data_IF_924772143189
#
_entry.id   IF_924772143189
#
_cell.length_a   1.000
_cell.length_b   1.000
_cell.length_c   1.000
_cell.angle_alpha   90.00
_cell.angle_beta   90.00
_cell.angle_gamma   90.00
#
_symmetry.space_group_name_H-M   'P 1'
#
loop_
_entity.id
_entity.type
_entity.pdbx_description
1 polymer ?
#
# COMPACT_ATOMS: atom_id res chain seq x y z
N UNK A 1 -12.05 -15.02 -40.27
CA UNK A 1 -10.42 -15.32 -40.82
C UNK A 1 -9.40 -14.29 -40.98
N UNK A 2 -9.05 -13.64 -39.64
CA UNK A 2 -7.80 -12.72 -39.65
C UNK A 2 -8.09 -12.29 -38.42
N UNK A 3 -7.77 -12.87 -37.13
CA UNK A 3 -7.92 -12.56 -35.66
C UNK A 3 -6.63 -13.40 -34.62
N UNK A 4 -5.86 -13.52 -35.43
CA UNK A 4 -5.00 -14.84 -35.04
C UNK A 4 -3.52 -14.27 -34.45
N UNK A 5 -3.14 -12.76 -35.19
CA UNK A 5 -1.67 -12.94 -34.96
C UNK A 5 -1.89 -11.47 -34.11
N UNK A 6 -1.58 -10.92 -33.12
CA UNK A 6 -1.43 -10.22 -31.96
C UNK A 6 -0.77 -10.26 -30.70
N UNK A 7 -0.96 -11.19 -30.07
CA UNK A 7 -0.81 -12.19 -28.69
C UNK A 7 0.56 -12.87 -28.69
N UNK A 8 1.40 -12.44 -29.15
CA UNK A 8 2.62 -12.84 -29.17
C UNK A 8 3.77 -12.20 -29.28
N UNK A 9 3.73 -11.30 -27.85
CA UNK A 9 5.70 -10.59 -27.47
C UNK A 9 5.37 -9.27 -26.31
N UNK A 10 5.16 -9.94 -25.02
CA UNK A 10 5.00 -9.45 -24.11
C UNK A 10 6.40 -9.98 -23.42
N UNK A 11 7.14 -10.19 -23.44
CA UNK A 11 8.55 -11.04 -22.77
C UNK A 11 8.64 -10.45 -21.62
N UNK A 12 8.85 -10.80 -20.27
CA UNK A 12 8.97 -9.74 -19.27
C UNK A 12 10.71 -10.52 -19.16
N UNK A 13 11.01 -9.83 -19.87
CA UNK A 13 12.52 -10.56 -19.79
C UNK A 13 13.06 -9.11 -18.37
N UNK A 14 12.93 -9.41 -17.49
CA UNK A 14 13.87 -8.88 -16.27
C UNK A 14 13.40 -8.92 -15.05
N UNK A 15 12.31 -9.64 -14.42
CA UNK A 15 12.55 -10.64 -13.56
C UNK A 15 12.77 -11.58 -13.24
N UNK A 16 13.81 -12.03 -12.62
CA UNK A 16 14.11 -13.01 -12.17
C UNK A 16 13.54 -13.88 -11.17
N UNK A 17 12.67 -14.13 -11.57
CA UNK A 17 11.93 -15.37 -11.32
C UNK A 17 10.88 -16.14 -12.21
N UNK A 18 11.72 -16.78 -13.16
CA UNK A 18 10.63 -17.54 -13.84
C UNK A 18 10.40 -19.10 -13.31
N UNK A 19 9.24 -19.43 -13.64
CA UNK A 19 8.58 -20.56 -13.31
C UNK A 19 8.11 -20.62 -12.32
N UNK A 20 6.70 -20.69 -11.92
CA UNK A 20 5.75 -21.62 -11.49
C UNK A 20 4.37 -21.80 -12.89
N UNK A 21 4.56 -22.60 -13.59
CA UNK A 21 3.66 -23.32 -14.29
C UNK A 21 3.76 -24.76 -13.50
N UNK A 22 3.17 -25.17 -12.47
CA UNK A 22 3.22 -26.27 -12.20
C UNK A 22 1.93 -26.36 -11.40
N UNK A 23 0.77 -27.30 -12.37
CA UNK A 23 -0.59 -27.42 -11.68
C UNK A 23 -0.95 -27.77 -10.43
N UNK A 24 -1.58 -26.85 -9.50
CA UNK A 24 -1.98 -27.08 -8.55
C UNK A 24 -3.80 -27.26 -8.73
N UNK A 25 -4.12 -28.37 -9.30
CA UNK A 25 -5.47 -28.68 -8.76
C UNK A 25 -6.33 -28.08 -7.90
N UNK A 26 -6.95 -26.47 -8.38
CA UNK A 26 -7.48 -26.09 -6.74
C UNK A 26 -9.09 -26.09 -6.53
N UNK A 27 -8.95 -26.58 -5.25
CA UNK A 27 -10.31 -27.26 -4.84
C UNK A 27 -9.81 -28.08 -3.74
N UNK A 28 -8.19 -28.30 -3.24
CA UNK A 28 -8.65 -29.00 -1.77
C UNK A 28 -7.97 -28.22 -0.33
N UNK A 29 -8.67 -28.37 0.63
CA UNK A 29 -8.40 -27.98 2.21
C UNK A 29 -7.40 -27.36 2.26
N UNK A 30 -6.57 -27.95 1.95
CA UNK A 30 -4.60 -28.61 2.25
C UNK A 30 -3.70 -27.78 1.00
N UNK A 31 -4.47 -27.38 0.01
CA UNK A 31 -3.59 -26.98 -1.06
C UNK A 31 -2.99 -25.11 -0.39
N UNK A 32 -4.29 -24.68 0.01
CA UNK A 32 -4.08 -23.22 0.86
C UNK A 32 -3.05 -22.95 1.55
N UNK A 33 -3.21 -24.49 2.58
CA UNK A 33 -2.03 -24.34 3.39
C UNK A 33 -0.72 -24.38 3.15
N UNK A 34 -0.88 -25.22 2.47
CA UNK A 34 0.83 -25.94 1.75
C UNK A 34 1.50 -24.69 0.62
N UNK A 35 0.71 -24.04 -0.01
CA UNK A 35 0.45 -22.82 -0.50
C UNK A 35 1.40 -21.68 0.47
N UNK A 36 0.52 -21.29 1.23
CA UNK A 36 1.22 -20.45 2.71
C UNK A 36 2.27 -20.86 2.90
N UNK A 37 2.41 -21.82 3.20
CA UNK A 37 3.79 -22.59 4.07
C UNK A 37 5.02 -22.26 2.74
N UNK A 38 4.73 -22.84 1.74
CA UNK A 38 5.94 -22.99 0.65
C UNK A 38 6.24 -21.51 0.89
N UNK A 39 5.23 -20.55 0.19
CA UNK A 39 5.68 -19.25 0.54
C UNK A 39 6.49 -18.51 1.65
N UNK A 40 6.06 -18.94 3.27
CA UNK A 40 6.80 -18.70 3.93
C UNK A 40 8.28 -19.23 4.33
N UNK A 41 8.24 -20.31 3.71
CA UNK A 41 10.03 -20.83 3.47
C UNK A 41 10.66 -20.90 2.47
N UNK A 42 10.29 -19.16 1.66
CA UNK A 42 11.45 -19.23 0.72
C UNK A 42 12.48 -18.14 1.87
N UNK A 43 13.69 -18.87 1.25
CA UNK A 43 15.04 -17.69 2.18
C UNK A 43 14.88 -16.46 1.69
N UNK A 44 15.30 -15.90 2.30
CA UNK A 44 15.62 -14.52 2.05
C UNK A 44 16.47 -14.63 1.17
N UNK A 45 16.26 -13.87 -0.29
CA UNK A 45 17.19 -13.35 -0.99
C UNK A 45 18.72 -13.08 -0.71
N UNK A 46 19.37 -13.80 -1.38
CA UNK A 46 21.03 -13.03 -1.15
C UNK A 46 21.17 -11.95 -1.56
N UNK A 47 21.94 -11.10 -0.83
CA UNK A 47 22.15 -9.53 -1.19
C UNK A 47 22.68 -9.35 -2.87
N UNK A 48 22.25 -8.40 -3.21
CA UNK A 48 23.27 -8.13 -4.79
C UNK A 48 24.14 -7.97 -4.37
N UNK A 49 25.12 -8.68 -5.42
CA UNK A 49 26.56 -8.19 -5.39
C UNK A 49 26.97 -6.40 -5.52
N UNK A 50 27.67 -5.89 -4.72
CA UNK A 50 28.04 -4.69 -4.23
C UNK A 50 29.16 -4.48 -5.79
N UNK A 51 28.77 -4.11 -6.81
CA UNK A 51 30.05 -3.17 -7.90
C UNK A 51 28.89 -3.14 -9.40
N UNK A 52 28.53 -1.66 -9.47
CA UNK A 52 27.95 -0.99 -10.90
C UNK A 52 28.55 0.27 -10.55
N UNK A 53 29.46 0.85 -11.53
CA UNK A 53 29.84 1.84 -11.12
C UNK A 53 29.09 3.47 -11.71
N UNK A 54 29.04 4.06 -10.72
CA UNK A 54 27.92 5.42 -11.10
C UNK A 54 28.15 5.83 -12.46
N UNK A 55 26.73 5.91 -13.07
CA UNK A 55 26.99 7.28 -14.57
C UNK A 55 26.45 8.51 -14.32
N UNK A 56 27.28 9.08 -15.04
CA UNK A 56 27.03 10.71 -14.18
C UNK A 56 25.80 11.46 -14.49
N UNK A 57 25.85 11.89 -13.44
CA UNK A 57 24.48 12.03 -12.69
C UNK A 57 23.20 13.16 -13.05
N UNK A 58 23.37 13.80 -13.96
CA UNK A 58 22.12 14.43 -14.78
C UNK A 58 21.51 14.59 -16.04
N UNK A 59 22.24 13.90 -16.65
CA UNK A 59 21.77 12.86 -17.81
C UNK A 59 21.38 11.94 -17.60
N UNK A 60 21.38 10.97 -16.72
CA UNK A 60 20.80 9.61 -16.83
C UNK A 60 19.72 9.54 -15.92
N UNK A 61 19.42 10.29 -14.80
CA UNK A 61 18.63 10.34 -13.74
C UNK A 61 17.10 11.11 -14.51
N UNK A 62 17.32 11.68 -15.33
CA UNK A 62 16.58 12.37 -16.60
C UNK A 62 16.00 11.44 -17.44
N UNK A 63 16.69 10.70 -17.64
CA UNK A 63 16.64 9.77 -18.67
C UNK A 63 16.03 8.65 -18.29
N UNK A 64 16.24 8.00 -16.81
CA UNK A 64 15.38 7.21 -16.47
C UNK A 64 13.72 7.66 -15.88
N UNK A 65 13.91 9.06 -15.52
CA UNK A 65 12.36 9.13 -14.49
C UNK A 65 11.43 9.53 -16.20
N UNK A 66 11.84 9.65 -17.65
CA UNK A 66 11.36 9.88 -18.74
C UNK A 66 10.75 8.31 -19.32
N UNK A 67 11.82 7.48 -19.00
CA UNK A 67 11.18 6.48 -19.43
C UNK A 67 10.22 5.45 -18.32
N UNK A 68 10.25 5.98 -16.98
CA UNK A 68 9.34 5.86 -15.97
C UNK A 68 7.72 5.99 -16.04
N UNK A 69 7.82 7.73 -16.80
CA UNK A 69 7.21 8.45 -16.51
C UNK A 69 6.01 7.73 -18.23
N UNK A 70 7.01 7.57 -19.22
CA UNK A 70 6.32 6.81 -20.09
C UNK A 70 5.35 5.59 -20.04
N UNK A 71 6.14 4.31 -18.94
CA UNK A 71 5.79 3.21 -18.54
C UNK A 71 4.22 3.55 -17.71
N UNK A 72 4.07 4.95 -16.74
CA UNK A 72 3.36 5.59 -16.17
C UNK A 72 2.00 5.73 -16.83
N UNK A 73 1.94 6.41 -18.14
CA UNK A 73 1.56 7.27 -19.44
C UNK A 73 0.45 5.55 -19.94
N UNK A 74 1.49 4.71 -20.13
CA UNK A 74 0.71 3.07 -20.75
C UNK A 74 -0.09 3.10 -19.54
N UNK A 75 0.51 2.54 -18.18
CA UNK A 75 -0.93 2.26 -18.09
C UNK A 75 -1.69 3.00 -17.26
N UNK A 76 -2.16 4.22 -17.50
CA UNK A 76 -3.08 5.04 -17.61
C UNK A 76 -3.17 5.48 -16.18
N UNK A 77 -1.52 5.73 -15.80
CA UNK A 77 -1.60 6.77 -14.70
C UNK A 77 -1.02 8.09 -14.45
N UNK A 78 -1.63 8.65 -15.56
CA UNK A 78 -1.13 10.09 -15.89
C UNK A 78 -0.88 11.24 -14.61
N UNK A 79 -1.38 11.41 -13.18
CA UNK A 79 -0.87 12.10 -12.28
C UNK A 79 0.51 11.57 -11.61
N UNK A 80 0.63 10.26 -12.00
CA UNK A 80 2.04 9.30 -11.31
C UNK A 80 3.09 10.04 -12.13
N UNK A 81 2.87 9.53 -13.24
CA UNK A 81 3.70 10.00 -14.54
C UNK A 81 4.13 11.21 -14.43
N UNK A 82 3.48 12.51 -14.46
CA UNK A 82 3.78 13.81 -14.39
C UNK A 82 4.58 13.79 -12.68
N UNK A 83 4.26 13.45 -12.06
CA UNK A 83 4.97 13.55 -10.70
C UNK A 83 6.34 12.70 -10.67
N UNK A 84 6.66 11.88 -11.45
CA UNK A 84 7.85 11.22 -11.92
C UNK A 84 9.00 11.52 -12.70
N UNK A 85 8.63 12.30 -13.23
CA UNK A 85 9.35 13.46 -14.02
C UNK A 85 9.79 14.55 -12.90
N UNK A 86 9.41 14.67 -11.93
CA UNK A 86 10.12 15.59 -10.71
C UNK A 86 10.86 14.60 -9.82
N UNK A 87 10.51 13.21 -9.48
CA UNK A 87 11.28 12.82 -9.04
C UNK A 87 12.80 12.31 -8.44
N UNK A 88 13.18 12.91 -7.21
CA UNK A 88 14.59 12.52 -7.19
C UNK A 88 15.03 10.84 -6.88
N UNK A 89 13.83 9.94 -7.37
CA UNK A 89 13.82 8.60 -7.31
C UNK A 89 13.65 7.92 -5.60
N UNK A 90 14.40 6.70 -5.83
CA UNK A 90 14.79 5.86 -4.57
C UNK A 90 16.49 5.95 -4.29
N UNK A 91 16.38 5.98 -2.94
CA UNK A 91 17.88 5.78 -2.66
C UNK A 91 18.28 4.51 -2.72
N UNK A 92 19.56 4.07 -3.62
CA UNK A 92 20.42 3.19 -3.35
C UNK A 92 20.73 1.93 -2.51
N UNK A 93 20.64 0.67 -2.50
CA UNK A 93 20.39 -0.05 -1.63
C UNK A 93 21.92 -0.09 -0.65
N UNK A 94 22.15 0.70 -0.17
CA UNK A 94 23.53 0.54 0.84
C UNK A 94 23.55 0.62 2.37
N UNK A 95 24.83 -0.07 2.56
CA UNK A 95 24.90 0.49 4.29
C UNK A 95 24.39 1.56 4.86
N UNK A 96 24.67 2.56 4.08
CA UNK A 96 24.21 4.03 4.86
C UNK A 96 22.59 3.83 4.76
N UNK A 97 22.11 3.55 3.51
CA UNK A 97 20.90 3.81 3.64
C UNK A 97 20.09 2.62 4.45
N UNK A 98 20.36 1.79 4.39
CA UNK A 98 20.16 0.97 5.38
C UNK A 98 20.00 1.79 6.88
N UNK A 99 21.27 2.13 7.50
CA UNK A 99 21.62 2.55 8.70
C UNK A 99 20.93 4.20 8.90
N UNK A 100 20.50 5.21 7.69
CA UNK A 100 19.48 6.16 8.00
C UNK A 100 17.99 5.42 7.87
N UNK A 101 17.88 4.57 7.42
CA UNK A 101 16.32 4.02 7.89
C UNK A 101 16.29 3.18 8.97
N UNK A 102 17.37 2.42 9.84
CA UNK A 102 16.86 2.12 10.78
C UNK A 102 16.94 3.50 12.12
N UNK A 103 17.68 4.26 11.66
CA UNK A 103 17.94 5.37 12.52
C UNK A 103 16.57 6.55 13.08
N UNK A 104 15.48 6.14 11.24
CA UNK A 104 14.71 6.50 11.47
C UNK A 104 13.29 5.68 12.09
N UNK A 105 13.78 4.35 12.38
CA UNK A 105 12.56 3.27 12.74
C UNK A 105 13.50 2.48 13.83
N UNK A 106 12.63 3.47 15.05
CA UNK A 106 13.80 2.80 16.21
C UNK A 106 12.86 1.48 16.72
N UNK A 107 13.55 0.30 16.88
CA UNK A 107 12.88 -0.70 17.55
C UNK A 107 12.06 -0.28 19.46
N UNK A 108 10.87 -0.56 18.75
CA UNK A 108 9.93 -0.41 20.36
C UNK A 108 9.28 -1.45 20.52
N UNK A 109 9.19 -1.84 22.19
CA UNK A 109 8.55 -2.49 22.36
C UNK A 109 6.75 -2.86 21.62
N UNK A 110 5.87 -3.92 21.41
CA UNK A 110 4.88 -4.24 21.00
C UNK A 110 3.81 -3.36 22.14
N UNK A 111 3.14 -2.50 21.78
CA UNK A 111 1.96 -1.67 22.19
C UNK A 111 1.29 -3.44 23.08
N UNK A 112 1.16 -3.02 24.40
CA UNK A 112 0.13 -3.91 25.19
C UNK A 112 -1.55 -3.13 25.44
N UNK A 113 -2.10 -3.89 25.25
CA UNK A 113 -4.13 -3.56 24.70
C UNK A 113 -4.36 -3.31 26.56
N UNK A 114 -4.92 -2.32 26.53
CA UNK A 114 -5.52 -2.02 28.20
C UNK A 114 -6.53 -3.13 28.28
N UNK A 115 -6.85 -3.90 29.69
CA UNK A 115 -7.09 -4.58 30.11
C UNK A 115 -8.71 -4.01 30.50
N UNK A 116 -8.90 -3.27 30.21
CA UNK A 116 -10.25 -2.23 30.81
C UNK A 116 -11.11 -1.90 29.58
N UNK A 117 -11.31 -2.37 28.27
CA UNK A 117 -11.66 -2.34 27.45
C UNK A 117 -13.14 -2.95 26.96
N UNK A 118 -14.04 -2.10 27.36
CA UNK A 118 -15.55 -2.90 26.99
C UNK A 118 -15.92 -3.82 25.79
N UNK A 119 -16.49 -4.54 26.12
CA UNK A 119 -16.62 -5.81 25.37
C UNK A 119 -17.82 -5.28 23.88
N UNK A 120 -17.17 -3.92 23.62
CA UNK A 120 -18.32 -3.69 22.51
C UNK A 120 -18.08 -4.88 21.30
N UNK A 121 -19.25 -5.24 20.42
CA UNK A 121 -19.08 -6.22 19.33
C UNK A 121 -18.30 -5.49 18.19
N UNK A 122 -17.29 -6.50 17.79
CA UNK A 122 -16.98 -5.97 16.09
C UNK A 122 -17.87 -5.51 15.14
N UNK A 123 -17.16 -4.80 14.58
CA UNK A 123 -18.02 -4.05 13.64
C UNK A 123 -17.26 -4.88 12.50
N UNK A 124 -18.85 -5.13 12.00
CA UNK A 124 -19.11 -5.93 11.06
C UNK A 124 -19.63 -5.12 9.49
N UNK A 125 -18.81 -5.37 8.58
CA UNK A 125 -19.35 -5.15 6.99
C UNK A 125 -19.30 -5.98 6.02
N UNK A 126 -20.62 -5.74 5.15
CA UNK A 126 -21.12 -6.44 4.16
C UNK A 126 -20.37 -6.88 3.06
N UNK A 127 -20.53 -7.64 2.26
CA UNK A 127 -19.79 -7.44 0.81
C UNK A 127 -19.90 -6.29 -0.11
N UNK A 128 -21.31 -5.32 -0.15
CA UNK A 128 -20.95 -4.62 -0.96
C UNK A 128 -20.12 -3.25 0.01
N UNK A 129 -19.88 -3.40 0.99
CA UNK A 129 -19.12 -2.23 1.68
C UNK A 129 -17.58 -2.39 1.35
N UNK A 130 -17.37 -3.85 1.25
CA UNK A 130 -15.73 -4.54 0.64
C UNK A 130 -15.70 -3.71 -0.47
N UNK A 131 -16.83 -4.35 -1.45
CA UNK A 131 -16.39 -3.88 -2.99
C UNK A 131 -16.16 -2.63 -3.20
N UNK A 132 -16.81 -1.63 -2.44
CA UNK A 132 -16.73 0.00 -2.30
C UNK A 132 -15.21 -0.07 -1.92
N UNK A 133 -14.82 -0.17 -1.06
CA UNK A 133 -12.94 -0.61 -0.42
C UNK A 133 -11.99 -0.41 -1.35
N UNK A 134 -12.27 -1.79 -1.86
CA UNK A 134 -11.53 -2.45 -3.24
C UNK A 134 -11.53 -1.40 -4.46
N UNK A 135 -12.60 -1.05 -5.14
CA UNK A 135 -13.03 -0.23 -6.03
C UNK A 135 -12.51 1.42 -5.62
N UNK A 136 -12.13 1.54 -4.47
CA UNK A 136 -12.17 3.42 -4.16
C UNK A 136 -10.63 3.12 -3.82
N UNK A 137 -9.75 1.87 -4.13
CA UNK A 137 -7.88 2.13 -4.00
C UNK A 137 -7.74 2.81 -5.52
N UNK A 138 -6.81 4.22 -5.41
CA UNK A 138 -6.16 4.73 -6.20
C UNK A 138 -5.66 3.48 -7.53
N UNK A 139 -6.14 4.20 -8.79
CA UNK A 139 -5.09 3.03 -9.72
C UNK A 139 -3.98 3.42 -9.26
N UNK A 140 -2.88 1.96 -9.68
CA UNK A 140 -1.26 1.72 -9.52
C UNK A 140 -1.06 1.67 -7.96
N UNK A 141 -1.70 1.66 -7.14
CA UNK A 141 -1.65 1.64 -5.53
C UNK A 141 -0.34 0.73 -5.62
N UNK A 142 0.39 0.79 -4.60
CA UNK A 142 1.77 0.24 -4.58
C UNK A 142 0.82 -1.44 -3.75
N UNK A 143 1.23 -2.39 -4.22
CA UNK A 143 2.12 -3.83 -3.59
C UNK A 143 2.65 -3.73 -2.12
N UNK A 144 2.52 -4.59 -1.55
CA UNK A 144 3.41 -4.70 0.14
C UNK A 144 3.82 -6.22 -0.61
N UNK A 145 4.49 -6.82 0.81
CA UNK A 145 5.26 -7.92 0.78
C UNK A 145 4.78 -9.13 -0.49
N UNK A 146 3.67 -9.64 -0.41
CA UNK A 146 2.78 -10.34 -1.00
C UNK A 146 2.54 -9.99 -2.31
N UNK A 147 2.92 -8.81 -3.19
CA UNK A 147 2.94 -8.45 -4.43
C UNK A 147 1.34 -8.21 -5.07
N UNK A 148 0.23 -8.46 -4.06
CA UNK A 148 -0.88 -8.44 -4.54
C UNK A 148 -1.24 -6.92 -4.24
N UNK A 149 -2.42 -6.29 -5.57
CA UNK A 149 -2.29 -5.26 -5.37
C UNK A 149 -4.44 -4.90 -5.50
N UNK A 150 -4.67 -3.78 -4.92
CA UNK A 150 -6.28 -3.70 -5.11
C UNK A 150 -6.77 -4.20 -6.47
N UNK A 151 -6.00 -3.68 -7.61
CA UNK A 151 -6.22 -4.22 -9.31
C UNK A 151 -6.03 -5.58 -9.68
N UNK A 152 -5.37 -6.93 -8.99
CA UNK A 152 -5.43 -8.00 -8.76
C UNK A 152 -6.89 -8.36 -8.61
N UNK A 153 -7.27 -7.63 -7.43
CA UNK A 153 -8.55 -8.29 -6.63
C UNK A 153 -9.82 -7.95 -7.60
N UNK A 154 -9.88 -6.67 -8.35
CA UNK A 154 -10.66 -6.07 -9.41
C UNK A 154 -10.84 -7.15 -10.45
N UNK A 155 -9.48 -7.25 -10.91
CA UNK A 155 -9.62 -7.87 -12.50
C UNK A 155 -9.79 -9.31 -12.10
N UNK A 156 -9.43 -9.63 -11.02
CA UNK A 156 -10.49 -11.32 -10.70
C UNK A 156 -12.16 -11.59 -10.78
N UNK A 157 -12.73 -10.42 -10.37
CA UNK A 157 -14.19 -9.92 -10.27
C UNK A 157 -14.40 -9.76 -11.65
N UNK A 158 -14.02 -9.70 -13.10
CA UNK A 158 -14.01 -9.32 -14.26
C UNK A 158 -13.71 -10.26 -15.02
N UNK A 159 -14.83 -11.51 -14.96
CA UNK A 159 -15.14 -12.57 -16.12
C UNK A 159 -16.48 -12.61 -16.17
N UNK A 160 -17.02 -13.93 -16.95
CA UNK A 160 -18.32 -14.24 -17.46
C UNK A 160 -18.87 -15.31 -15.89
N UNK A 161 -18.18 -15.22 -14.99
CA UNK A 161 -18.69 -16.12 -13.72
C UNK A 161 -19.55 -15.32 -12.83
N UNK A 162 -20.72 -15.19 -13.31
CA UNK A 162 -21.15 -14.12 -11.58
C UNK A 162 -20.92 -14.80 -10.08
N UNK A 163 -21.18 -15.57 -9.90
CA UNK A 163 -21.41 -16.97 -9.30
C UNK A 163 -19.76 -17.01 -8.52
N UNK A 164 -18.91 -16.98 -8.90
CA UNK A 164 -17.38 -16.92 -8.84
C UNK A 164 -16.99 -15.65 -8.11
N UNK A 165 -17.12 -14.98 -8.71
CA UNK A 165 -17.02 -13.26 -7.94
C UNK A 165 -17.94 -12.96 -6.98
N UNK A 166 -19.28 -13.51 -6.80
CA UNK A 166 -20.11 -13.33 -5.21
C UNK A 166 -19.36 -14.56 -4.19
N UNK A 167 -18.89 -15.13 -4.41
CA UNK A 167 -18.38 -16.27 -3.64
C UNK A 167 -16.77 -15.84 -2.97
N UNK A 168 -16.63 -15.54 -4.22
CA UNK A 168 -14.63 -14.92 -3.90
C UNK A 168 -14.97 -13.35 -2.65
N UNK A 169 -16.08 -12.67 -3.17
CA UNK A 169 -16.34 -11.47 -2.75
C UNK A 169 -16.82 -11.83 -1.48
N UNK A 170 -17.56 -12.39 -0.57
CA UNK A 170 -18.27 -13.28 0.28
C UNK A 170 -17.11 -13.50 1.30
N UNK A 171 -15.75 -14.99 0.94
CA UNK A 171 -14.45 -14.99 1.40
C UNK A 171 -13.83 -13.75 1.60
N UNK A 172 -13.80 -12.86 1.00
CA UNK A 172 -13.08 -11.44 1.20
C UNK A 172 -13.46 -10.90 2.65
N UNK A 173 -14.78 -10.46 2.33
CA UNK A 173 -15.67 -10.11 3.22
C UNK A 173 -15.28 -10.77 4.88
N UNK A 174 -15.88 -12.36 4.92
CA UNK A 174 -15.02 -12.93 5.93
C UNK A 174 -14.05 -12.58 6.16
N UNK A 175 -12.59 -12.41 5.62
CA UNK A 175 -11.68 -12.17 6.37
C UNK A 175 -11.26 -11.22 7.11
N UNK A 176 -12.12 -10.14 5.76
CA UNK A 176 -12.36 -8.58 6.38
C UNK A 176 -12.87 -8.70 7.67
N UNK A 177 -13.88 -9.32 7.98
CA UNK A 177 -14.78 -9.39 9.78
C UNK A 177 -14.06 -10.53 10.53
N UNK A 178 -12.86 -11.14 9.98
CA UNK A 178 -12.33 -11.78 10.56
C UNK A 178 -11.43 -10.81 11.75
N UNK A 179 -10.55 -9.79 10.96
CA UNK A 179 -9.57 -9.06 11.10
C UNK A 179 -10.03 -8.01 11.72
N UNK A 180 -11.48 -7.22 11.68
CA UNK A 180 -12.20 -6.29 12.37
C UNK A 180 -11.94 -6.95 14.18
N UNK A 181 -12.78 -8.23 13.26
CA UNK A 181 -13.04 -8.81 14.98
C UNK A 181 -11.65 -9.34 16.01
N UNK A 182 -10.23 -8.74 15.55
CA UNK A 182 -9.09 -8.95 16.13
C UNK A 182 -8.67 -10.46 16.48
N UNK A 183 -9.24 -11.21 15.37
CA UNK A 183 -9.51 -12.84 15.53
C UNK A 183 -8.18 -13.28 14.36
N UNK A 184 -7.50 -12.32 13.68
CA UNK A 184 -6.18 -12.74 12.42
C UNK A 184 -5.46 -13.82 13.54
N UNK A 185 -5.21 -14.93 12.74
CA UNK A 185 -4.10 -16.09 13.55
C UNK A 185 -2.85 -15.29 13.59
N UNK A 186 -2.12 -15.25 14.80
CA UNK A 186 -1.09 -15.18 15.58
C UNK A 186 0.12 -15.26 14.38
N UNK A 187 -0.26 -16.63 13.98
CA UNK A 187 1.34 -17.18 13.12
C UNK A 187 1.37 -15.74 12.04
N UNK A 188 0.07 -14.99 11.39
CA UNK A 188 0.06 -14.29 10.60
C UNK A 188 0.51 -12.74 10.74
N UNK A 189 0.09 -12.47 12.23
CA UNK A 189 0.35 -11.24 12.42
C UNK A 189 1.55 -10.49 11.76
N UNK A 190 2.82 -10.89 12.57
CA UNK A 190 3.95 -10.17 11.95
C UNK A 190 3.80 -10.05 10.18
N UNK A 191 3.69 -11.13 9.75
CA UNK A 191 3.16 -10.70 8.21
C UNK A 191 2.59 -9.91 7.65
N UNK A 192 1.47 -9.85 8.16
CA UNK A 192 0.46 -9.14 8.14
C UNK A 192 0.38 -7.32 8.68
N UNK A 193 1.54 -7.19 9.61
CA UNK A 193 1.54 -6.16 9.97
C UNK A 193 2.91 -5.88 9.22
N UNK A 194 3.59 -6.40 9.10
CA UNK A 194 5.26 -6.02 7.93
C UNK A 194 5.01 -5.14 7.16
N UNK A 195 5.63 -4.54 6.81
CA UNK A 195 5.31 -3.42 5.68
C UNK A 195 7.21 -3.25 4.90
N UNK A 196 6.91 -3.53 3.30
CA UNK A 196 8.38 -3.09 3.23
C UNK A 196 8.54 -1.49 3.02
N UNK A 197 10.20 -0.71 3.32
CA UNK A 197 10.32 0.36 3.20
C UNK A 197 11.23 0.69 2.13
N UNK A 198 10.20 2.03 1.39
CA UNK A 198 10.55 2.06 0.49
C UNK A 198 11.62 3.63 0.62
N UNK A 199 13.16 3.49 0.44
CA UNK A 199 13.91 5.06 0.55
C UNK A 199 13.95 5.97 -0.25
N UNK A 200 12.54 6.97 -0.26
CA UNK A 200 12.59 8.10 -1.24
C UNK A 200 13.76 9.16 -1.13
N UNK A 201 14.44 9.77 -1.82
CA UNK A 201 15.46 11.15 -1.54
C UNK A 201 14.10 11.76 -1.86
N UNK A 202 15.16 12.95 -0.66
CA UNK A 202 14.16 14.46 -0.69
C UNK A 202 15.45 15.34 -1.16
N UNK A 203 15.17 16.36 -1.24
CA UNK A 203 15.96 17.79 -2.23
C UNK A 203 17.12 17.69 -1.69
N UNK A 204 17.17 17.72 -0.21
CA UNK A 204 18.21 17.66 0.66
C UNK A 204 19.73 16.43 0.87
N UNK A 205 18.58 15.26 0.40
CA UNK A 205 19.53 14.07 0.49
C UNK A 205 19.25 13.24 1.34
N UNK A 206 18.25 13.79 1.98
CA UNK A 206 17.57 13.11 3.42
C UNK A 206 16.73 11.90 3.07
N UNK A 207 17.07 10.44 3.41
CA UNK A 207 15.65 9.64 2.85
C UNK A 207 14.70 10.13 3.73
N UNK A 208 13.64 9.77 2.98
CA UNK A 208 12.30 9.40 3.48
C UNK A 208 11.51 8.27 3.80
N UNK A 209 11.72 7.71 4.46
CA UNK A 209 11.19 5.59 4.39
C UNK A 209 9.57 5.95 4.39
N UNK A 210 9.49 5.21 3.25
CA UNK A 210 7.72 4.92 3.06
C UNK A 210 7.37 3.38 3.14
N UNK A 211 6.46 3.44 4.57
CA UNK A 211 6.18 1.89 4.30
C UNK A 211 4.81 1.49 3.50
N UNK A 212 4.90 0.69 2.97
CA UNK A 212 3.50 0.34 1.89
C UNK A 212 3.21 -1.03 2.66
N UNK A 213 2.09 -1.49 3.19
CA UNK A 213 1.20 -2.31 3.94
C UNK A 213 0.80 -3.25 2.75
N UNK A 214 0.86 -4.25 3.10
CA UNK A 214 -0.07 -5.32 2.05
C UNK A 214 -1.48 -4.97 1.95
N UNK A 215 -2.08 -5.52 1.13
CA UNK A 215 -3.21 -4.57 0.48
C UNK A 215 -4.43 -5.32 1.56
N UNK A 216 -4.13 -6.80 2.05
CA UNK A 216 -5.31 -7.03 3.48
C UNK A 216 -5.16 -6.19 4.40
N UNK A 217 -4.39 -5.24 4.98
CA UNK A 217 -3.92 -4.82 6.27
C UNK A 217 -4.62 -3.46 5.31
N UNK A 218 -4.49 -2.38 4.14
CA UNK A 218 -4.74 -1.30 3.86
C UNK A 218 -6.42 -1.61 3.81
N UNK A 219 -6.96 -2.90 3.23
CA UNK A 219 -8.40 -3.10 3.11
C UNK A 219 -9.39 -2.99 4.24
N UNK A 220 -8.74 -4.00 5.28
CA UNK A 220 -9.26 -3.71 6.33
C UNK A 220 -9.40 -2.53 7.19
N UNK A 221 -8.47 -1.62 7.37
CA UNK A 221 -8.29 -0.21 8.06
C UNK A 221 -9.33 0.57 6.95
N UNK A 222 -9.71 0.63 5.64
CA UNK A 222 -10.06 1.81 4.83
C UNK A 222 -11.76 1.10 5.03
N UNK A 223 -11.96 -0.35 5.85
CA UNK A 223 -13.29 -0.60 6.23
C UNK A 223 -13.35 -0.26 7.23
N UNK A 224 -12.76 -0.46 8.48
CA UNK A 224 -12.92 0.31 9.45
C UNK A 224 -13.15 1.88 9.89
N UNK A 225 -12.17 2.66 8.71
CA UNK A 225 -12.39 3.95 8.42
C UNK A 225 -13.93 4.41 8.07
N UNK A 226 -14.47 3.45 7.34
CA UNK A 226 -15.66 3.54 6.75
C UNK A 226 -17.19 3.44 7.68
N UNK A 227 -16.85 2.46 8.78
CA UNK A 227 -17.64 2.66 9.71
C UNK A 227 -17.35 3.24 10.87
N UNK A 228 -16.45 3.80 11.23
CA UNK A 228 -16.28 4.14 12.42
C UNK A 228 -15.39 6.20 11.75
N UNK A 229 -15.43 6.54 11.18
CA UNK A 229 -14.43 7.55 10.71
C UNK A 229 -15.34 8.68 11.25
N UNK A 230 -17.12 8.64 10.90
CA UNK A 230 -17.10 10.37 10.83
C UNK A 230 -17.37 10.27 12.23
N UNK A 231 -17.25 9.35 12.98
CA UNK A 231 -17.53 9.40 14.70
C UNK A 231 -16.27 9.98 14.80
N UNK A 232 -15.34 9.16 14.81
CA UNK A 232 -13.57 9.33 15.12
C UNK A 232 -13.35 10.83 14.99
N UNK A 233 -13.55 11.50 13.32
CA UNK A 233 -13.46 13.01 12.94
C UNK A 233 -14.46 13.66 13.79
N UNK A 234 -15.89 13.32 14.28
CA UNK A 234 -16.22 14.71 15.27
C UNK A 234 -15.43 14.55 16.66
N UNK A 235 -15.17 13.08 17.55
CA UNK A 235 -14.41 12.68 18.61
C UNK A 235 -12.85 13.83 18.75
N UNK A 236 -12.34 13.71 17.59
CA UNK A 236 -11.24 14.59 17.38
C UNK A 236 -11.38 15.39 17.10
N UNK A 237 -12.37 16.18 16.47
CA UNK A 237 -12.23 17.53 15.60
C UNK A 237 -11.81 18.94 16.49
N UNK A 238 -11.42 18.75 17.80
CA UNK A 238 -10.96 20.02 18.81
C UNK A 238 -9.51 19.71 18.29
N UNK A 239 -9.40 18.24 18.51
CA UNK A 239 -7.52 18.07 19.04
C UNK A 239 -6.56 17.81 17.62
N UNK A 240 -7.61 17.43 16.72
CA UNK A 240 -7.12 16.89 15.37
C UNK A 240 -7.69 17.00 14.08
N UNK A 241 -6.85 17.86 13.11
CA UNK A 241 -7.46 18.69 11.79
C UNK A 241 -6.94 17.65 10.80
N UNK A 242 -5.94 17.13 10.58
CA UNK A 242 -4.84 16.27 9.53
C UNK A 242 -5.97 15.18 8.91
N UNK A 243 -6.83 14.31 9.87
CA UNK A 243 -7.16 13.48 9.60
C UNK A 243 -9.04 13.40 9.50
N UNK A 244 -9.68 13.45 8.32
CA UNK A 244 -11.06 13.06 8.58
C UNK A 244 -11.40 14.75 8.26
N UNK A 245 -10.97 15.75 8.17
CA UNK A 245 -11.41 16.99 8.62
C UNK A 245 -11.01 17.42 7.02
N UNK A 246 -11.81 17.95 6.07
CA UNK A 246 -11.93 18.58 4.70
C UNK A 246 -10.99 19.76 5.20
N UNK A 247 -9.93 20.30 4.14
CA UNK A 247 -8.65 21.32 4.40
C UNK A 247 -8.06 21.62 5.55
N UNK A 248 -8.50 20.87 6.39
CA UNK A 248 -8.28 21.04 7.79
C UNK A 248 -6.94 21.71 8.43
N UNK A 249 -5.80 21.36 7.07
CA UNK A 249 -4.24 21.97 7.41
C UNK A 249 -4.61 23.46 7.28
N UNK A 250 -5.55 24.13 6.04
CA UNK A 250 -5.86 25.30 5.42
C UNK A 250 -6.59 26.08 6.22
N UNK A 251 -7.81 25.75 7.15
CA UNK A 251 -8.03 25.93 8.30
C UNK A 251 -7.48 26.79 8.99
N UNK A 252 -6.62 26.12 9.30
CA UNK A 252 -5.80 26.16 10.57
C UNK A 252 -5.12 27.22 10.41
N UNK A 253 -4.16 27.60 9.30
CA UNK A 253 -3.05 28.65 8.37
C UNK A 253 -4.19 29.66 8.04
N UNK A 254 -5.30 29.97 7.95
CA UNK A 254 -6.24 30.86 7.87
C UNK A 254 -6.92 31.28 8.99
N UNK A 255 -7.19 30.76 10.17
CA UNK A 255 -7.51 30.91 11.40
C UNK A 255 -5.93 31.85 11.79
N UNK A 256 -4.91 31.13 11.97
CA UNK A 256 -4.00 31.59 12.30
C UNK A 256 -3.53 33.29 11.87
N UNK A 257 -3.61 33.64 10.35
CA UNK A 257 -3.66 34.60 10.04
C UNK A 257 -4.66 35.65 10.62
N UNK A 258 -5.83 35.33 10.18
CA UNK A 258 -6.80 35.70 10.71
C UNK A 258 -6.57 36.41 11.91
N UNK A 259 -6.68 35.62 12.71
CA UNK A 259 -6.02 35.99 14.48
C UNK A 259 -5.05 37.08 14.81
N UNK A 260 -3.61 36.52 13.76
CA UNK A 260 -2.72 38.02 13.85
C UNK A 260 -3.03 39.11 13.13
N UNK A 261 -3.94 39.32 11.98
CA UNK A 261 -4.62 40.40 11.49
C UNK A 261 -5.40 41.37 12.01
N UNK A 262 -5.90 40.47 13.11
CA UNK A 262 -7.26 41.70 14.41
C UNK A 262 -5.69 42.24 15.41
N UNK A 263 -4.92 41.41 15.84
CA UNK A 263 -4.20 42.74 16.82
C UNK A 263 -3.46 43.24 16.45
N UNK A 264 -2.90 43.18 14.48
CA UNK A 264 -2.29 44.38 13.89
C UNK A 264 -3.30 45.88 13.74
N UNK A 265 -4.70 45.24 14.00
CA UNK A 265 -5.34 46.51 13.59
C UNK A 265 -5.78 47.29 14.80
N UNK A 266 -6.11 46.52 16.27
CA UNK A 266 -6.70 47.29 17.24
C UNK A 266 -5.35 47.37 18.14
N UNK A 267 -4.03 47.62 17.40
CA UNK A 267 -2.95 48.51 18.57
C UNK A 267 -2.54 49.31 17.09
N UNK A 268 -3.15 50.17 16.60
CA UNK A 268 -2.95 51.51 15.90
C UNK A 268 -3.85 52.98 16.44
#
# INVERSE_FOLDING_TARGET
MAFSHALTSCSWEGCGYTRFCGGLAWGDEDGFVELILSLLAQPSNEAPSLDKPSPSSDNSATHINVKQCLRKVADGHFTAAVKVLCSLGVAPFRNDTLKALVAKHPTLTPPVMPDFLLSEPPLVVDADCVFKCIASFPKGTSCGRDVLRAQHILDAFCGEGSAITGGLLKAIAAVVNLCLAGRCPKILAEYVASAPLMPLLKPDNEIRPIAVGMIWRRLVSKAAMRGVGKEMAKYLGDFQFGVGVPSGAEAVLHSANRFLNEFHSDGS
#
